data_IF_201371247330
#
_entry.id   IF_201371247330
#
_cell.length_a   1.000
_cell.length_b   1.000
_cell.length_c   1.000
_cell.angle_alpha   90.00
_cell.angle_beta   90.00
_cell.angle_gamma   90.00
#
_symmetry.space_group_name_H-M   'P 1'
#
loop_
_entity.id
_entity.type
_entity.pdbx_description
1 polymer ?
#
# COMPACT_ATOMS: atom_id res chain seq x y z
N UNK A 1 0.21 35.46 4.93
CA UNK A 1 0.32 34.97 6.42
C UNK A 1 -1.07 34.55 6.67
N UNK A 2 -1.32 33.12 5.70
CA UNK A 2 -3.01 32.32 6.36
C UNK A 2 -2.42 31.09 7.07
N UNK A 3 -1.83 30.73 7.76
CA UNK A 3 -1.57 29.38 8.55
C UNK A 3 -1.94 29.57 10.48
N UNK A 4 -1.88 31.15 10.65
CA UNK A 4 -2.23 30.81 12.31
C UNK A 4 -4.16 30.55 12.70
N UNK A 5 -5.13 30.58 11.49
CA UNK A 5 -6.32 30.59 11.29
C UNK A 5 -6.54 28.63 11.26
N UNK A 6 -6.11 28.46 10.46
CA UNK A 6 -5.74 26.56 10.45
C UNK A 6 -5.39 26.15 11.68
N UNK A 7 -4.44 26.70 12.29
CA UNK A 7 -4.35 25.61 13.85
C UNK A 7 -5.62 25.79 14.82
N UNK A 8 -5.47 27.09 14.86
CA UNK A 8 -6.87 26.98 15.94
C UNK A 8 -8.02 25.86 15.90
N UNK A 9 -8.37 26.00 13.84
CA UNK A 9 -9.50 25.00 13.74
C UNK A 9 -8.94 23.73 14.05
N UNK A 10 -8.06 23.16 14.23
CA UNK A 10 -7.71 21.83 14.48
C UNK A 10 -7.98 21.62 15.88
N UNK A 11 -7.39 22.55 16.85
CA UNK A 11 -7.56 22.26 18.21
C UNK A 11 -8.88 22.67 18.56
N UNK A 12 -9.80 23.02 18.17
CA UNK A 12 -11.20 22.58 18.67
C UNK A 12 -11.86 21.13 17.87
N UNK A 13 -11.41 20.88 16.92
CA UNK A 13 -11.76 19.51 16.36
C UNK A 13 -11.37 18.32 17.56
N UNK A 14 -9.75 18.88 18.33
CA UNK A 14 -9.30 17.70 18.81
C UNK A 14 -10.12 17.55 20.35
N UNK A 15 -10.46 18.54 20.75
CA UNK A 15 -11.38 19.10 22.02
C UNK A 15 -12.53 18.29 21.11
N UNK A 16 -13.37 18.46 20.22
CA UNK A 16 -14.08 17.20 19.93
C UNK A 16 -14.37 16.03 19.75
N UNK A 17 -13.20 15.62 19.23
CA UNK A 17 -12.60 14.33 19.41
C UNK A 17 -12.88 13.38 20.98
N UNK A 18 -12.08 14.38 21.83
CA UNK A 18 -11.81 13.54 22.86
C UNK A 18 -13.29 13.42 23.45
N UNK A 19 -13.98 14.78 23.73
CA UNK A 19 -15.21 14.85 24.16
C UNK A 19 -15.95 13.70 23.68
N UNK A 20 -16.42 13.20 22.21
CA UNK A 20 -17.20 11.82 22.19
C UNK A 20 -16.85 10.69 22.49
N UNK A 21 -15.77 10.55 22.83
CA UNK A 21 -14.64 9.15 23.31
C UNK A 21 -15.35 9.02 25.12
N UNK A 22 -15.85 9.97 25.69
CA UNK A 22 -16.14 10.01 27.41
C UNK A 22 -17.90 9.77 26.84
N UNK A 23 -18.57 9.19 26.19
CA UNK A 23 -19.88 8.78 26.26
C UNK A 23 -19.80 7.07 26.89
N UNK A 24 -20.43 6.86 27.90
CA UNK A 24 -20.74 5.75 28.35
C UNK A 24 -21.42 5.35 27.30
N UNK A 25 -21.15 3.70 27.06
CA UNK A 25 -21.72 2.90 26.38
C UNK A 25 -23.57 2.74 27.01
N UNK A 26 -24.57 2.99 26.17
CA UNK A 26 -25.91 2.86 26.31
C UNK A 26 -26.41 1.44 26.84
N UNK A 27 -25.88 0.82 27.06
CA UNK A 27 -26.24 -0.76 27.82
C UNK A 27 -25.73 -1.02 29.10
N UNK A 28 -25.26 -0.10 29.72
CA UNK A 28 -24.86 -0.11 31.22
C UNK A 28 -25.67 0.62 31.78
N UNK A 29 -26.95 1.59 31.33
CA UNK A 29 -27.35 2.19 32.10
C UNK A 29 -28.69 1.48 32.77
N UNK A 30 -28.96 0.12 31.77
CA UNK A 30 -30.25 0.09 32.33
C UNK A 30 -30.13 -1.29 33.83
N UNK A 31 -29.11 -2.16 33.78
CA UNK A 31 -28.50 -2.78 35.05
C UNK A 31 -28.62 -2.07 36.12
N UNK A 32 -27.51 -0.40 36.14
CA UNK A 32 -27.46 0.38 37.33
C UNK A 32 -28.84 0.80 38.18
N UNK A 33 -30.31 0.78 37.74
CA UNK A 33 -30.98 1.54 37.62
C UNK A 33 -31.73 0.20 38.59
N UNK A 34 -31.46 -0.98 38.29
CA UNK A 34 -32.65 -2.35 39.01
C UNK A 34 -31.23 -2.37 40.57
N UNK A 35 -30.51 -2.04 40.73
CA UNK A 35 -29.91 -2.36 42.16
C UNK A 35 -29.37 -1.32 42.92
N UNK A 36 -30.14 -0.20 43.23
CA UNK A 36 -30.22 0.80 44.06
C UNK A 36 -31.63 0.80 45.10
N UNK A 37 -32.00 -0.52 45.29
CA UNK A 37 -33.07 -0.26 46.59
C UNK A 37 -32.60 -1.53 47.28
N UNK A 38 -31.83 -1.87 47.86
CA UNK A 38 -31.81 -2.77 49.17
C UNK A 38 -30.56 -2.16 50.10
N UNK A 39 -30.39 -1.31 51.20
CA UNK A 39 -29.93 -0.52 51.98
C UNK A 39 -29.51 -1.56 53.32
N UNK A 40 -28.50 -2.06 53.92
CA UNK A 40 -28.04 -2.26 54.67
C UNK A 40 -26.79 -2.91 54.98
N UNK A 41 -25.72 -1.62 56.11
CA UNK A 41 -25.71 -1.62 57.47
C UNK A 41 -25.00 -2.42 57.67
N UNK A 42 -23.70 -2.48 57.95
CA UNK A 42 -22.84 -3.02 59.09
C UNK A 42 -21.57 -4.19 59.17
N UNK A 43 -20.36 -3.77 59.61
CA UNK A 43 -19.66 -4.58 60.40
C UNK A 43 -18.84 -5.43 59.95
N UNK A 44 -17.16 -5.26 59.49
CA UNK A 44 -16.33 -5.92 60.22
C UNK A 44 -16.10 -6.97 60.39
N UNK A 45 -15.06 -7.99 60.18
CA UNK A 45 -13.24 -8.13 60.63
C UNK A 45 -12.63 -9.03 59.70
N UNK A 46 -10.91 -9.07 60.39
CA UNK A 46 -10.40 -9.55 59.92
C UNK A 46 -10.39 -11.22 59.14
N UNK A 47 -10.03 -11.73 59.14
CA UNK A 47 -8.86 -13.20 59.03
C UNK A 47 -8.34 -13.44 58.10
N UNK A 48 -7.18 -13.80 57.84
CA UNK A 48 -5.96 -14.89 57.27
C UNK A 48 -6.54 -16.35 56.95
N UNK A 49 -6.59 -16.83 55.47
CA UNK A 49 -5.96 -18.12 55.41
C UNK A 49 -5.66 -18.69 54.14
N UNK A 50 -4.75 -19.94 54.04
CA UNK A 50 -4.40 -20.24 52.95
C UNK A 50 -5.03 -21.44 52.36
N UNK A 51 -4.82 -22.17 51.59
CA UNK A 51 -4.92 -23.36 51.03
C UNK A 51 -5.92 -23.99 50.05
N UNK A 52 -5.34 -24.26 49.17
CA UNK A 52 -4.94 -25.34 48.24
C UNK A 52 -5.92 -26.26 47.85
N UNK A 53 -5.73 -27.52 46.53
CA UNK A 53 -6.66 -28.17 46.26
C UNK A 53 -7.66 -27.99 44.82
N UNK A 54 -7.24 -28.53 43.65
CA UNK A 54 -7.41 -29.80 42.89
C UNK A 54 -8.82 -30.27 42.99
N UNK A 55 -9.45 -29.99 41.66
CA UNK A 55 -9.82 -31.08 41.21
C UNK A 55 -9.68 -30.42 39.17
N UNK A 56 -9.78 -31.48 38.41
CA UNK A 56 -9.70 -31.70 37.17
C UNK A 56 -10.95 -31.98 36.66
N UNK A 57 -12.16 -32.09 35.68
CA UNK A 57 -13.11 -32.51 35.29
C UNK A 57 -13.14 -32.91 33.84
N UNK A 58 -13.20 -34.51 33.82
CA UNK A 58 -12.97 -34.60 32.29
C UNK A 58 -14.41 -34.74 31.39
N UNK A 59 -13.99 -33.94 30.02
CA UNK A 59 -14.99 -33.28 29.56
C UNK A 59 -15.23 -34.83 28.56
N UNK A 60 -16.82 -35.30 28.68
CA UNK A 60 -16.71 -36.20 27.22
C UNK A 60 -17.19 -35.66 26.25
N UNK A 61 -15.79 -36.09 25.17
CA UNK A 61 -16.82 -35.27 23.85
C UNK A 61 -17.48 -36.21 23.17
N UNK A 62 -18.65 -36.28 22.57
CA UNK A 62 -19.63 -36.67 21.86
C UNK A 62 -19.08 -36.83 20.56
N UNK A 63 -19.56 -37.84 19.41
CA UNK A 63 -18.63 -37.34 18.36
C UNK A 63 -20.36 -36.63 17.27
N UNK A 64 -19.77 -35.97 16.96
CA UNK A 64 -20.43 -35.15 15.62
C UNK A 64 -20.67 -36.31 15.01
N UNK A 65 -22.31 -36.12 13.35
CA UNK A 65 -22.22 -36.91 12.59
C UNK A 65 -22.09 -36.56 11.92
N UNK A 66 -21.39 -36.87 10.41
CA UNK A 66 -20.92 -36.37 9.12
C UNK A 66 -21.90 -35.33 8.18
N UNK A 67 -21.92 -34.44 7.71
CA UNK A 67 -23.12 -33.67 6.90
C UNK A 67 -23.07 -34.78 5.82
N UNK A 68 -23.89 -34.54 5.34
CA UNK A 68 -24.11 -35.13 3.91
C UNK A 68 -23.99 -34.20 2.94
N UNK A 69 -24.09 -34.78 1.58
CA UNK A 69 -23.48 -33.39 0.43
C UNK A 69 -25.34 -33.61 -0.33
N UNK A 70 -25.12 -32.68 -0.24
CA UNK A 70 -26.64 -31.99 -0.98
C UNK A 70 -26.17 -32.44 -2.58
N UNK A 71 -27.28 -32.97 -3.37
CA UNK A 71 -27.34 -33.22 -4.39
C UNK A 71 -27.31 -31.97 -5.56
N UNK A 72 -26.35 -31.94 -6.65
CA UNK A 72 -26.39 -31.12 -7.83
C UNK A 72 -27.15 -31.39 -8.60
N UNK A 73 -27.96 -29.88 -9.03
CA UNK A 73 -29.40 -29.81 -10.25
C UNK A 73 -27.84 -30.03 -11.30
N UNK A 74 -28.52 -30.64 -12.01
CA UNK A 74 -28.46 -30.86 -13.34
C UNK A 74 -29.04 -29.86 -14.90
N UNK A 75 -28.87 -28.58 -14.86
CA UNK A 75 -28.95 -27.54 -16.00
C UNK A 75 -28.25 -26.59 -16.10
N UNK A 76 -27.31 -26.80 -17.22
CA UNK A 76 -27.30 -25.44 -18.34
C UNK A 76 -25.76 -26.46 -18.87
N UNK A 77 -26.43 -26.65 -20.22
CA UNK A 77 -25.43 -26.66 -21.49
C UNK A 77 -25.57 -25.47 -22.10
N UNK A 78 -24.39 -25.26 -22.99
CA UNK A 78 -24.14 -24.66 -24.15
C UNK A 78 -23.50 -22.85 -24.01
N UNK A 79 -22.13 -22.59 -23.65
CA UNK A 79 -21.94 -21.51 -24.73
C UNK A 79 -20.81 -21.75 -24.95
N UNK A 80 -19.91 -22.83 -25.67
CA UNK A 80 -18.70 -22.85 -26.38
C UNK A 80 -18.17 -21.51 -26.90
N UNK A 81 -17.44 -20.81 -26.51
CA UNK A 81 -15.99 -20.26 -27.31
C UNK A 81 -15.31 -19.61 -26.75
N UNK A 82 -13.84 -19.29 -27.23
CA UNK A 82 -12.56 -20.13 -27.23
C UNK A 82 -11.45 -19.94 -25.96
N UNK A 83 -10.72 -21.20 -25.68
CA UNK A 83 -9.52 -20.98 -24.94
C UNK A 83 -8.40 -20.35 -25.52
N UNK A 84 -7.99 -19.35 -25.44
CA UNK A 84 -6.95 -19.05 -25.91
C UNK A 84 -5.95 -19.45 -24.56
N UNK A 85 -5.20 -20.50 -24.93
CA UNK A 85 -4.03 -20.90 -24.50
C UNK A 85 -2.74 -20.17 -24.38
N UNK A 86 -2.41 -18.78 -23.59
CA UNK A 86 -1.60 -18.26 -23.67
C UNK A 86 0.31 -18.51 -23.10
N UNK A 87 0.34 -19.82 -23.14
CA UNK A 87 1.65 -20.05 -23.11
C UNK A 87 2.31 -18.82 -21.94
N UNK A 88 2.50 -18.91 -20.55
CA UNK A 88 3.63 -17.32 -20.22
C UNK A 88 4.79 -18.31 -20.44
N UNK A 89 5.56 -17.47 -21.32
CA UNK A 89 6.92 -17.77 -21.91
C UNK A 89 7.94 -17.20 -20.68
N UNK A 90 8.75 -17.28 -20.07
CA UNK A 90 9.57 -16.65 -19.53
C UNK A 90 10.46 -15.58 -19.63
N UNK A 91 10.05 -14.46 -19.40
CA UNK A 91 10.92 -12.83 -19.10
C UNK A 91 12.14 -13.45 -18.98
N UNK A 92 13.26 -14.42 -18.99
CA UNK A 92 14.57 -14.67 -18.20
C UNK A 92 15.26 -14.75 -19.23
N UNK A 93 15.25 -14.89 -20.79
CA UNK A 93 15.97 -14.70 -21.85
C UNK A 93 16.32 -13.75 -22.72
N UNK A 94 15.51 -13.24 -22.67
CA UNK A 94 15.17 -11.80 -23.48
C UNK A 94 16.37 -10.76 -23.65
N UNK A 95 17.29 -10.93 -22.03
CA UNK A 95 18.18 -9.90 -21.33
C UNK A 95 19.16 -10.21 -21.79
N UNK A 96 19.84 -11.45 -21.92
CA UNK A 96 20.92 -12.18 -22.80
C UNK A 96 21.75 -12.55 -23.83
N UNK A 97 20.68 -11.48 -24.75
CA UNK A 97 20.79 -11.37 -26.50
C UNK A 97 20.92 -10.04 -26.48
N UNK A 98 20.47 -8.98 -25.95
CA UNK A 98 21.03 -7.36 -26.21
C UNK A 98 22.77 -7.03 -25.87
N UNK A 99 23.48 -7.75 -25.41
CA UNK A 99 24.68 -7.51 -25.00
C UNK A 99 25.87 -8.18 -26.24
N UNK A 100 25.23 -8.51 -27.50
CA UNK A 100 26.40 -9.53 -28.00
C UNK A 100 26.35 -8.70 -29.76
N UNK A 101 25.37 -7.41 -29.36
CA UNK A 101 25.62 -6.74 -30.81
C UNK A 101 26.62 -5.56 -30.32
N UNK A 102 27.24 -5.43 -29.71
CA UNK A 102 28.65 -4.10 -29.79
C UNK A 102 29.80 -4.24 -30.89
N UNK A 103 30.31 -3.41 -31.71
CA UNK A 103 30.98 -3.41 -32.77
C UNK A 103 32.42 -3.50 -31.96
N UNK A 104 33.26 -4.17 -32.08
CA UNK A 104 34.14 -4.18 -31.49
C UNK A 104 35.70 -3.08 -32.69
N UNK A 105 35.35 -1.77 -31.84
CA UNK A 105 36.66 -0.66 -32.21
C UNK A 105 37.56 -1.18 -31.71
N UNK A 106 38.11 -2.28 -32.26
CA UNK A 106 40.06 -2.41 -31.89
C UNK A 106 40.85 -1.40 -32.47
N UNK A 107 40.99 -0.37 -32.49
CA UNK A 107 41.74 0.79 -33.10
C UNK A 107 43.19 0.09 -32.80
N UNK A 108 44.11 -0.94 -33.10
CA UNK A 108 45.21 -1.36 -32.74
C UNK A 108 45.93 -0.44 -33.33
N UNK A 109 46.71 0.75 -32.52
CA UNK A 109 47.65 1.52 -32.46
C UNK A 109 49.26 0.62 -33.03
N UNK A 110 49.59 0.76 -34.01
CA UNK A 110 50.94 -0.19 -34.19
C UNK A 110 52.40 0.75 -33.28
N UNK A 111 52.25 0.49 -32.10
CA UNK A 111 53.69 0.77 -31.11
C UNK A 111 54.94 0.44 -31.73
N UNK A 112 55.11 1.84 -32.65
CA UNK A 112 56.79 1.75 -32.83
C UNK A 112 57.78 0.95 -31.83
N UNK A 113 59.09 0.12 -32.47
CA UNK A 113 59.83 -0.93 -31.75
C UNK A 113 61.18 0.44 -31.30
N UNK A 114 60.85 0.85 -29.99
CA UNK A 114 61.96 1.89 -29.23
C UNK A 114 63.41 0.72 -29.43
N UNK A 115 64.02 1.80 -29.08
CA UNK A 115 65.40 0.79 -29.53
C UNK A 115 65.90 0.56 -27.71
N UNK A 116 66.87 -0.71 -27.56
CA UNK A 116 67.03 -1.25 -26.48
C UNK A 116 67.62 0.13 -25.52
N UNK A 117 67.43 0.46 -24.93
CA UNK A 117 67.71 1.90 -24.21
C UNK A 117 68.73 0.66 -22.66
N UNK A 118 69.76 1.38 -21.97
CA UNK A 118 70.69 1.30 -21.73
C UNK A 118 70.58 0.55 -20.24
N UNK A 119 71.63 0.39 -19.38
CA UNK A 119 71.28 -0.63 -17.78
C UNK A 119 70.74 0.69 -16.82
N UNK A 120 70.26 -0.15 -15.92
CA UNK A 120 69.36 0.81 -15.54
C UNK A 120 69.79 1.34 -14.24
N UNK A 121 69.69 2.96 -14.23
CA UNK A 121 70.13 3.65 -12.96
C UNK A 121 70.01 3.06 -11.64
N UNK A 122 70.90 2.54 -11.27
CA UNK A 122 71.36 2.19 -9.52
C UNK A 122 70.23 2.63 -8.52
N UNK A 123 69.79 1.56 -8.28
CA UNK A 123 68.47 1.77 -7.47
C UNK A 123 68.62 2.23 -6.19
N UNK A 124 68.28 3.64 -5.90
CA UNK A 124 68.43 4.74 -4.69
C UNK A 124 67.92 3.51 -3.76
N UNK A 125 68.27 3.55 -2.33
CA UNK A 125 67.70 2.63 -1.73
C UNK A 125 66.36 3.61 -1.26
N UNK A 126 65.06 2.97 -1.62
CA UNK A 126 63.89 3.40 -1.05
C UNK A 126 63.56 2.82 0.67
N UNK A 127 64.00 4.31 1.13
CA UNK A 127 63.93 3.97 2.96
C UNK A 127 62.74 3.63 3.63
N UNK A 128 62.95 2.30 4.08
CA UNK A 128 61.77 1.27 4.81
C UNK A 128 60.95 2.11 5.60
N UNK A 129 59.66 1.92 4.53
CA UNK A 129 58.18 2.47 4.98
C UNK A 129 57.94 1.99 6.02
N UNK A 130 57.78 2.24 7.41
CA UNK A 130 57.68 1.68 8.33
C UNK A 130 56.37 1.11 8.11
N UNK A 131 56.01 -0.50 7.83
CA UNK A 131 54.66 -0.84 8.11
C UNK A 131 54.45 -1.16 9.16
N UNK A 132 52.89 -0.41 8.67
CA UNK A 132 51.98 -0.45 10.42
C UNK A 132 51.76 -1.76 10.66
N UNK A 133 51.52 -1.85 11.58
CA UNK A 133 51.17 -3.24 12.92
C UNK A 133 50.24 -3.51 12.65
N UNK A 134 49.38 -4.73 11.79
CA UNK A 134 48.20 -4.81 11.82
C UNK A 134 47.39 -4.61 13.24
N UNK A 135 48.01 -5.39 14.56
CA UNK A 135 47.39 -5.60 16.00
C UNK A 135 47.35 -4.03 16.55
N UNK A 136 48.06 -2.93 16.20
CA UNK A 136 48.00 -2.02 16.75
C UNK A 136 46.80 -0.93 16.34
N UNK A 137 46.65 -1.40 14.36
CA UNK A 137 45.48 -0.91 13.77
C UNK A 137 43.94 -1.25 14.45
N UNK A 138 43.88 -2.32 14.21
CA UNK A 138 42.53 -3.06 14.69
C UNK A 138 42.15 -2.25 16.05
N UNK A 139 43.54 -2.69 17.09
CA UNK A 139 42.85 -1.90 18.59
C UNK A 139 42.45 -0.32 18.47
N UNK A 140 42.69 0.46 17.61
CA UNK A 140 42.38 1.49 17.38
C UNK A 140 41.37 1.67 16.54
N UNK A 141 40.74 0.95 15.70
CA UNK A 141 39.44 1.26 15.05
C UNK A 141 38.41 0.86 15.78
N UNK A 142 38.63 -0.63 16.70
CA UNK A 142 37.61 -0.81 17.34
C UNK A 142 37.50 0.18 18.89
N UNK A 143 38.40 1.25 18.68
CA UNK A 143 38.18 2.17 20.46
C UNK A 143 38.26 3.26 19.86
N UNK A 144 37.87 3.50 18.47
CA UNK A 144 37.45 5.16 17.66
C UNK A 144 36.19 5.06 17.92
N UNK A 145 35.08 6.69 18.50
CA UNK A 145 34.31 6.60 18.54
C UNK A 145 33.52 6.96 17.58
N UNK A 146 34.32 7.86 16.44
CA UNK A 146 33.66 8.54 15.34
C UNK A 146 33.79 7.75 14.01
N UNK A 147 33.42 7.86 13.36
CA UNK A 147 33.37 7.38 11.49
C UNK A 147 34.91 7.82 11.13
N UNK A 148 35.38 9.26 11.07
CA UNK A 148 36.22 9.88 11.02
C UNK A 148 37.69 9.47 11.44
N UNK A 149 37.50 9.26 12.72
CA UNK A 149 38.45 8.55 13.90
C UNK A 149 39.17 7.20 13.25
N UNK A 150 37.73 6.42 12.69
CA UNK A 150 38.06 4.87 12.32
C UNK A 150 38.72 5.03 11.17
N UNK A 151 38.82 6.11 10.21
CA UNK A 151 39.04 5.86 9.39
C UNK A 151 40.68 6.84 9.13
N UNK A 152 40.85 7.56 10.42
CA UNK A 152 42.06 8.32 10.25
C UNK A 152 41.99 9.41 9.02
N UNK A 153 40.89 10.21 9.11
CA UNK A 153 40.33 11.31 8.13
C UNK A 153 40.00 12.67 8.63
N UNK A 154 40.37 13.65 8.61
CA UNK A 154 39.90 15.02 8.80
C UNK A 154 38.37 14.90 8.26
N UNK A 155 37.63 15.85 9.13
CA UNK A 155 36.10 15.92 8.72
C UNK A 155 35.63 16.28 7.67
N UNK A 156 36.61 17.46 6.85
CA UNK A 156 36.52 17.72 5.58
C UNK A 156 37.14 17.11 4.39
N UNK A 157 37.87 15.61 4.44
CA UNK A 157 38.25 14.49 3.40
C UNK A 157 36.94 14.62 2.41
N UNK A 158 38.08 14.88 1.05
CA UNK A 158 36.97 14.39 -0.06
C UNK A 158 36.17 13.01 -0.18
N UNK A 159 35.54 12.82 -0.78
CA UNK A 159 35.10 10.95 -1.38
C UNK A 159 36.52 10.30 -1.51
N UNK A 160 37.35 11.02 -2.50
CA UNK A 160 38.86 10.12 -3.09
C UNK A 160 39.50 10.07 -2.00
N UNK A 161 39.97 10.76 -1.14
CA UNK A 161 40.50 10.50 -0.22
C UNK A 161 40.25 9.72 1.09
N UNK A 162 38.86 9.47 1.35
CA UNK A 162 38.26 8.55 2.10
C UNK A 162 38.08 6.89 1.44
N UNK A 163 37.63 7.22 -0.46
CA UNK A 163 38.07 5.67 -0.57
C UNK A 163 39.31 5.29 -0.54
N UNK A 164 40.14 6.30 -0.72
CA UNK A 164 41.76 5.98 -0.40
C UNK A 164 42.54 5.33 0.72
N UNK A 165 41.88 5.70 1.98
CA UNK A 165 42.47 5.25 3.64
C UNK A 165 41.34 3.88 3.85
N UNK A 166 40.10 4.13 2.93
CA UNK A 166 39.47 2.74 3.16
C UNK A 166 40.20 1.45 2.64
N UNK A 167 40.54 1.81 1.10
CA UNK A 167 41.15 0.48 0.48
C UNK A 167 42.07 0.71 1.14
N UNK A 168 43.34 1.21 1.57
CA UNK A 168 44.83 0.97 2.11
C UNK A 168 43.85 -0.09 4.10
N UNK A 169 43.12 0.03 4.32
CA UNK A 169 42.68 -0.32 5.99
C UNK A 169 42.02 -1.77 5.14
N UNK A 170 41.45 -2.19 4.47
CA UNK A 170 40.60 -3.18 3.93
C UNK A 170 41.91 -3.97 3.72
N UNK A 171 42.66 -3.64 2.49
CA UNK A 171 43.90 -4.30 2.37
C UNK A 171 44.83 -4.90 3.54
N UNK A 172 44.96 -3.88 4.75
CA UNK A 172 45.48 -4.49 5.70
C UNK A 172 45.09 -5.09 6.74
N UNK A 173 43.76 -4.77 6.71
CA UNK A 173 42.69 -6.00 7.30
C UNK A 173 42.05 -7.26 7.06
N UNK A 174 42.34 -7.54 5.40
CA UNK A 174 41.76 -8.63 4.50
C UNK A 174 42.43 -9.81 5.76
N UNK A 175 41.91 -11.20 5.73
CA UNK A 175 41.83 -12.15 6.50
C UNK A 175 43.41 -12.79 5.96
N UNK A 176 43.51 -12.98 4.33
CA UNK A 176 45.17 -13.37 4.34
C UNK A 176 46.31 -12.48 4.78
N UNK A 177 46.39 -11.83 4.95
CA UNK A 177 46.96 -10.59 5.81
C UNK A 177 47.13 -10.92 7.44
N UNK A 178 45.91 -11.34 8.24
CA UNK A 178 45.95 -11.48 9.37
C UNK A 178 46.42 -13.16 9.92
N UNK A 179 46.42 -13.95 8.85
CA UNK A 179 46.91 -15.45 9.10
C UNK A 179 47.79 -15.76 9.97
N UNK A 180 48.61 -14.73 9.79
CA UNK A 180 50.30 -15.16 11.09
C UNK A 180 49.81 -14.98 12.36
N UNK A 181 48.68 -13.60 12.53
CA UNK A 181 48.09 -13.29 14.15
C UNK A 181 47.92 -14.32 14.96
N UNK A 182 47.42 -14.25 16.41
CA UNK A 182 46.75 -14.99 17.09
C UNK A 182 45.65 -14.82 16.86
N UNK A 183 44.69 -16.04 16.85
CA UNK A 183 43.27 -16.08 16.93
C UNK A 183 42.17 -15.33 17.16
N UNK A 184 42.09 -14.53 18.67
CA UNK A 184 42.15 -13.38 18.74
C UNK A 184 41.67 -12.42 18.48
N UNK A 185 43.02 -11.86 18.07
CA UNK A 185 43.65 -10.97 16.79
C UNK A 185 42.77 -11.08 15.26
N UNK A 186 42.83 -12.11 15.18
CA UNK A 186 42.18 -11.99 13.53
C UNK A 186 40.24 -12.34 14.40
N UNK A 187 40.01 -12.74 15.09
CA UNK A 187 38.44 -12.00 14.97
C UNK A 187 38.07 -10.50 15.53
N UNK A 188 39.64 -9.85 16.27
CA UNK A 188 38.95 -8.26 16.45
C UNK A 188 39.14 -7.65 15.00
N UNK A 189 39.87 -8.46 14.30
CA UNK A 189 40.04 -7.85 12.61
C UNK A 189 38.95 -7.81 11.59
N UNK A 190 38.29 -8.89 12.24
CA UNK A 190 37.11 -8.91 10.67
C UNK A 190 35.89 -7.92 11.39
N UNK A 191 35.90 -7.75 13.08
CA UNK A 191 35.17 -6.92 13.93
C UNK A 191 35.87 -5.22 13.04
N UNK A 192 36.83 -5.28 12.96
CA UNK A 192 37.23 -3.61 12.31
C UNK A 192 36.95 -3.71 11.39
N UNK A 193 37.45 -4.84 10.72
CA UNK A 193 36.57 -4.70 8.52
C UNK A 193 35.46 -4.04 8.65
N UNK A 194 34.38 -4.82 9.39
CA UNK A 194 32.89 -4.49 9.51
C UNK A 194 33.31 -3.21 9.63
N UNK A 195 33.41 -2.49 10.75
CA UNK A 195 33.46 -1.29 11.14
C UNK A 195 33.77 -0.12 10.22
N UNK A 196 35.32 -0.57 9.62
CA UNK A 196 35.88 0.02 8.42
C UNK A 196 34.22 0.57 7.48
N UNK A 197 33.80 -0.57 7.05
CA UNK A 197 33.30 -0.94 6.24
C UNK A 197 31.59 0.18 6.46
N UNK A 198 31.31 0.31 7.75
CA UNK A 198 30.45 0.91 8.61
C UNK A 198 30.48 2.69 8.31
N UNK A 199 31.99 3.05 8.83
CA UNK A 199 32.45 3.83 8.91
C UNK A 199 32.51 4.88 7.75
N UNK A 200 32.95 3.90 6.48
CA UNK A 200 32.47 4.64 4.83
C UNK A 200 31.27 5.12 4.82
N UNK A 201 30.22 3.90 4.74
CA UNK A 201 28.98 4.17 4.50
C UNK A 201 28.54 5.49 5.40
N UNK A 202 28.79 5.76 6.74
CA UNK A 202 28.21 6.57 7.21
C UNK A 202 28.81 7.66 6.99
N UNK A 203 29.98 7.65 6.98
CA UNK A 203 30.39 9.62 6.06
C UNK A 203 29.98 9.28 5.02
N UNK A 204 29.59 8.54 3.68
CA UNK A 204 29.39 8.90 2.38
C UNK A 204 27.02 9.42 2.94
N UNK A 205 26.86 9.08 3.69
CA UNK A 205 25.32 9.21 4.44
C UNK A 205 25.92 10.68 4.24
N UNK A 206 26.86 10.90 5.27
CA UNK A 206 26.60 12.22 5.86
C UNK A 206 26.93 13.35 4.77
N UNK A 207 27.96 13.13 3.93
CA UNK A 207 28.35 14.31 2.74
C UNK A 207 27.28 14.12 1.79
N UNK A 208 26.36 13.13 1.58
CA UNK A 208 25.23 13.30 0.18
C UNK A 208 24.14 14.00 1.24
N UNK A 209 23.84 13.39 2.94
CA UNK A 209 23.16 14.66 3.32
C UNK A 209 23.55 15.73 3.45
N UNK A 210 24.52 16.30 3.20
CA UNK A 210 25.01 17.44 3.67
C UNK A 210 24.77 18.24 2.22
N UNK A 211 25.19 17.80 1.09
CA UNK A 211 25.10 18.69 0.27
C UNK A 211 23.81 18.09 -0.82
N UNK A 212 22.87 17.31 -0.21
CA UNK A 212 21.07 16.68 -0.72
C UNK A 212 20.80 17.85 -1.00
N UNK A 213 19.96 17.75 -2.62
CA UNK A 213 18.87 18.76 -2.77
C UNK A 213 17.77 17.61 -3.07
N UNK A 214 16.84 18.49 -2.54
CA UNK A 214 14.85 17.53 -2.64
C UNK A 214 15.02 16.47 -3.85
N UNK A 215 14.79 15.63 -4.39
CA UNK A 215 15.00 14.92 -5.52
C UNK A 215 14.22 15.35 -6.72
N UNK A 216 13.78 15.46 -7.69
CA UNK A 216 12.91 15.52 -8.78
C UNK A 216 12.16 14.89 -8.83
N UNK A 217 10.37 15.20 -9.09
CA UNK A 217 9.40 14.44 -8.81
C UNK A 217 9.03 13.65 -9.81
N UNK A 218 8.74 12.07 -9.25
CA UNK A 218 8.77 11.33 -10.46
C UNK A 218 7.83 11.59 -11.79
N UNK A 219 8.04 11.33 -13.03
CA UNK A 219 7.20 11.43 -14.27
C UNK A 219 6.03 10.66 -14.36
N UNK A 220 5.07 10.75 -15.06
CA UNK A 220 3.98 9.87 -15.19
C UNK A 220 4.35 9.07 -16.14
N UNK A 221 3.79 7.55 -15.57
CA UNK A 221 4.19 6.38 -16.89
C UNK A 221 3.52 5.98 -17.15
N UNK A 222 3.08 4.49 -17.75
CA UNK A 222 1.66 4.28 -18.35
C UNK A 222 0.67 4.38 -17.56
N UNK A 223 -0.41 4.93 -18.42
CA UNK A 223 -1.48 4.80 -18.00
C UNK A 223 -1.97 3.61 -16.82
N UNK A 224 -3.09 4.24 -16.00
CA UNK A 224 -3.09 3.25 -15.16
C UNK A 224 -3.64 2.16 -15.14
N UNK A 225 -3.79 0.97 -14.76
CA UNK A 225 -4.53 -0.56 -15.24
C UNK A 225 -4.91 -0.98 -14.56
N UNK A 226 -6.58 -1.70 -14.61
CA UNK A 226 -7.25 -2.29 -13.64
C UNK A 226 -6.64 -3.59 -13.99
N UNK A 227 -6.37 -4.57 -12.78
CA UNK A 227 -5.32 -6.23 -13.25
C UNK A 227 -6.71 -6.81 -12.61
N UNK A 228 -7.47 -6.57 -12.18
CA UNK A 228 -9.03 -7.16 -11.65
C UNK A 228 -9.86 -6.53 -11.10
N UNK A 229 -11.38 -6.56 -11.32
CA UNK A 229 -12.44 -5.65 -11.00
C UNK A 229 -13.02 -6.61 -10.11
N UNK A 230 -12.74 -7.84 -9.60
CA UNK A 230 -13.79 -8.71 -8.72
C UNK A 230 -13.90 -7.86 -7.47
N UNK A 231 -15.05 -7.59 -6.54
CA UNK A 231 -15.37 -7.60 -5.70
C UNK A 231 -14.75 -8.30 -4.81
N UNK A 232 -13.59 -7.66 -3.27
CA UNK A 232 -13.07 -8.04 -2.30
C UNK A 232 -11.29 -8.45 -3.11
N UNK A 233 -11.08 -8.53 -4.45
CA UNK A 233 -9.95 -9.31 -5.17
C UNK A 233 -9.43 -8.09 -5.69
N UNK A 234 -9.91 -6.93 -5.85
CA UNK A 234 -9.73 -5.77 -6.80
C UNK A 234 -8.25 -5.58 -6.80
N UNK A 235 -7.43 -5.41 -7.91
CA UNK A 235 -6.50 -4.90 -8.26
C UNK A 235 -6.09 -3.85 -9.29
N UNK A 236 -5.17 -3.08 -8.72
CA UNK A 236 -4.63 -2.14 -9.98
C UNK A 236 -3.41 -1.65 -10.08
N UNK A 237 -2.90 -1.34 -11.18
CA UNK A 237 -1.17 -1.16 -11.67
C UNK A 237 -1.42 0.29 -11.64
N UNK A 238 -0.45 0.84 -11.01
CA UNK A 238 0.65 2.22 -11.23
C UNK A 238 2.11 1.79 -11.68
N UNK A 239 2.65 3.30 -12.70
CA UNK A 239 4.11 3.07 -13.29
C UNK A 239 4.52 4.71 -12.96
N UNK A 240 5.54 4.98 -13.12
CA UNK A 240 6.40 6.37 -13.32
C UNK A 240 7.72 5.67 -13.90
N UNK A 241 8.01 6.74 -14.14
CA UNK A 241 9.27 6.69 -15.25
C UNK A 241 10.06 7.31 -14.47
N UNK A 242 11.57 5.97 -14.09
CA UNK A 242 12.79 5.95 -13.32
C UNK A 242 13.43 6.84 -14.27
N UNK A 243 14.28 7.89 -13.62
CA UNK A 243 15.45 8.38 -14.77
C UNK A 243 16.30 7.62 -15.07
N UNK A 244 17.05 8.02 -16.59
CA UNK A 244 17.59 7.47 -16.58
C UNK A 244 19.03 7.58 -16.17
N UNK A 245 19.56 8.74 -15.75
CA UNK A 245 20.32 9.09 -14.97
C UNK A 245 19.98 9.67 -13.56
N UNK A 246 20.50 9.06 -12.38
CA UNK A 246 20.61 9.57 -11.39
C UNK A 246 21.49 10.72 -11.17
N UNK A 247 20.87 12.09 -10.42
CA UNK A 247 21.79 12.76 -10.07
C UNK A 247 22.54 13.03 -8.69
N UNK A 248 23.97 12.87 -8.65
CA UNK A 248 24.46 12.46 -7.21
C UNK A 248 24.37 13.57 -6.49
N UNK A 249 23.62 14.52 -6.49
CA UNK A 249 23.69 15.72 -5.86
C UNK A 249 22.09 15.51 -5.45
N UNK A 250 21.23 14.58 -5.78
CA UNK A 250 19.64 14.74 -5.73
C UNK A 250 19.34 13.14 -5.79
N UNK A 251 19.96 12.11 -5.56
CA UNK A 251 19.81 10.69 -5.48
C UNK A 251 18.43 10.35 -4.73
N UNK A 252 17.75 9.56 -5.38
CA UNK A 252 16.48 8.73 -5.21
C UNK A 252 16.94 7.85 -4.29
N UNK A 253 16.44 7.80 -2.93
CA UNK A 253 17.00 6.52 -2.42
C UNK A 253 15.58 5.89 -1.64
N UNK A 254 14.40 5.90 -2.27
CA UNK A 254 13.00 5.30 -2.28
C UNK A 254 11.81 6.23 -2.46
N UNK A 255 10.87 5.34 -3.03
CA UNK A 255 9.73 5.83 -3.50
C UNK A 255 8.72 5.70 -2.57
N UNK A 256 7.85 6.62 -2.10
CA UNK A 256 6.34 6.61 -0.95
C UNK A 256 5.07 6.94 -1.89
N UNK A 257 4.49 5.88 -1.60
CA UNK A 257 2.84 6.21 -2.82
C UNK A 257 2.11 6.20 -1.21
N UNK A 258 1.54 6.94 -1.26
CA UNK A 258 0.34 7.53 -0.42
C UNK A 258 -1.34 7.87 -1.31
N UNK A 259 -2.48 7.42 0.01
CA UNK A 259 -3.77 7.19 -0.81
C UNK A 259 -4.60 7.91 0.44
N UNK A 260 -5.51 8.32 -0.33
CA UNK A 260 -6.73 8.57 0.47
C UNK A 260 -7.08 8.06 1.51
N UNK A 261 -7.19 8.33 2.68
CA UNK A 261 -7.89 7.57 4.12
C UNK A 261 -9.12 8.31 4.33
N UNK A 262 -9.54 9.28 4.24
CA UNK A 262 -10.35 9.96 4.00
C UNK A 262 -11.00 11.36 2.96
N UNK A 263 -11.82 11.01 2.19
CA UNK A 263 -13.20 11.63 1.05
C UNK A 263 -13.94 12.44 2.06
N UNK A 264 -13.92 14.39 1.85
CA UNK A 264 -15.20 14.62 1.71
C UNK A 264 -16.49 14.12 1.28
N UNK A 265 -17.08 14.88 1.56
CA UNK A 265 -18.87 14.68 0.03
C UNK A 265 -18.16 15.72 -1.17
N UNK A 266 -18.00 16.31 -0.92
CA UNK A 266 -17.63 16.91 -2.46
C UNK A 266 -15.98 16.51 -2.96
N UNK A 267 -15.32 15.42 -2.42
CA UNK A 267 -14.73 14.37 -3.07
C UNK A 267 -12.84 15.34 -2.54
N UNK A 268 -12.76 16.66 -2.42
CA UNK A 268 -11.84 16.44 -1.45
C UNK A 268 -11.20 15.79 -0.82
N UNK A 269 -9.24 15.00 -0.77
CA UNK A 269 -9.08 14.16 0.34
C UNK A 269 -8.70 15.60 1.38
N UNK A 270 -8.67 14.54 2.30
CA UNK A 270 -8.88 15.12 4.20
C UNK A 270 -7.53 14.45 4.88
N UNK A 271 -7.20 12.79 4.63
CA UNK A 271 -6.40 12.63 5.08
C UNK A 271 -5.68 11.67 4.10
N UNK A 272 -4.22 11.39 4.17
CA UNK A 272 -3.46 10.47 3.28
C UNK A 272 -2.76 9.72 4.49
N UNK A 273 -2.54 7.92 3.82
CA UNK A 273 -2.17 7.45 4.54
C UNK A 273 -0.79 6.74 3.60
N UNK A 274 0.53 6.65 4.18
CA UNK A 274 1.26 5.95 3.13
C UNK A 274 0.93 4.15 2.54
N UNK A 275 0.75 3.82 1.45
CA UNK A 275 0.31 2.53 1.00
C UNK A 275 1.51 1.70 1.35
N UNK A 276 2.58 2.15 0.54
CA UNK A 276 3.95 1.43 0.86
C UNK A 276 5.34 2.37 0.29
N UNK A 277 6.73 1.68 0.72
CA UNK A 277 8.07 2.33 0.43
C UNK A 277 8.50 1.46 -0.43
N UNK A 278 8.96 1.91 -1.43
CA UNK A 278 9.38 1.15 -2.53
C UNK A 278 10.81 1.37 -3.10
N UNK A 279 11.68 0.61 -2.95
CA UNK A 279 13.36 0.61 -3.72
C UNK A 279 13.06 1.41 -4.54
N UNK A 280 14.62 2.13 -5.18
CA UNK A 280 14.45 3.67 -6.01
C UNK A 280 14.44 2.53 -7.14
N UNK A 281 14.61 1.59 -7.37
CA UNK A 281 14.75 0.68 -9.32
C UNK A 281 13.53 0.41 -9.44
N UNK A 282 12.50 0.74 -8.24
CA UNK A 282 11.01 0.15 -8.29
C UNK A 282 9.88 1.22 -9.27
N UNK A 283 10.01 1.07 -10.39
CA UNK A 283 8.76 2.06 -10.92
C UNK A 283 7.28 1.68 -11.41
N UNK A 284 7.12 0.92 -10.45
CA UNK A 284 5.64 0.19 -10.66
C UNK A 284 4.93 -0.42 -9.07
N UNK A 285 3.44 0.12 -8.83
CA UNK A 285 3.19 -0.16 -7.61
C UNK A 285 1.22 -1.09 -7.86
N UNK A 286 1.44 -1.81 -7.35
CA UNK A 286 -0.24 -2.35 -7.35
C UNK A 286 -1.10 -2.32 -6.24
N UNK A 287 -1.71 -1.28 -6.07
CA UNK A 287 -2.52 -1.62 -5.40
C UNK A 287 -3.77 -2.95 -5.17
N UNK A 288 -3.55 -3.23 -4.28
CA UNK A 288 -4.71 -4.59 -4.01
C UNK A 288 -5.50 -4.55 -2.79
N UNK A 289 -6.95 -5.04 -2.81
CA UNK A 289 -8.11 -4.96 -1.91
C UNK A 289 -7.44 -5.75 -0.79
N UNK A 290 -7.12 -6.75 -1.02
CA UNK A 290 -6.62 -7.92 0.23
C UNK A 290 -5.84 -7.32 1.10
N UNK A 291 -4.44 -6.30 0.70
CA UNK A 291 -4.09 -5.51 1.91
C UNK A 291 -4.85 -4.39 3.02
N UNK A 292 -5.07 -4.73 4.28
CA UNK A 292 -5.68 -3.94 4.98
C UNK A 292 -6.14 -2.19 5.03
N UNK A 293 -4.85 -1.54 4.65
CA UNK A 293 -3.96 0.09 5.03
C UNK A 293 -4.50 0.20 3.03
N UNK A 294 -4.44 -0.51 2.05
CA UNK A 294 -4.63 -0.52 0.59
C UNK A 294 -6.29 -0.52 0.74
N UNK A 295 -7.19 -1.61 1.16
CA UNK A 295 -8.57 -1.78 1.06
C UNK A 295 -9.18 -0.34 1.83
N UNK A 296 -8.26 0.44 2.87
CA UNK A 296 -9.24 1.34 3.29
C UNK A 296 -8.82 2.96 2.12
N UNK A 297 -8.00 3.04 1.67
CA UNK A 297 -8.26 3.84 0.78
C UNK A 297 -8.64 3.56 -0.69
N UNK A 298 -9.18 1.78 -1.00
CA UNK A 298 -10.22 1.76 -1.87
C UNK A 298 -11.62 2.08 -1.20
N UNK A 299 -11.89 1.66 -0.23
CA UNK A 299 -13.22 2.12 0.53
C UNK A 299 -13.27 3.31 0.54
N UNK A 300 -12.44 4.63 0.73
CA UNK A 300 -12.64 5.70 0.64
C UNK A 300 -12.87 6.31 -0.99
N UNK A 301 -12.40 5.97 -1.88
CA UNK A 301 -12.97 6.10 -3.45
C UNK A 301 -14.26 6.06 -3.25
N UNK A 302 -14.58 4.29 -2.40
CA UNK A 302 -15.98 3.71 -2.95
C UNK A 302 -17.41 4.66 -2.43
N UNK A 303 -17.04 4.98 -1.29
CA UNK A 303 -17.46 5.99 -0.23
C UNK A 303 -18.00 7.24 -0.77
N UNK A 304 -17.48 7.78 -1.53
CA UNK A 304 -17.63 8.79 -2.22
C UNK A 304 -17.94 8.56 -3.63
N UNK A 305 -17.89 7.56 -4.21
CA UNK A 305 -18.51 7.07 -5.80
C UNK A 305 -17.68 7.75 -6.79
N UNK A 306 -16.40 8.02 -5.79
CA UNK A 306 -15.85 8.98 -7.20
C UNK A 306 -15.71 8.71 -8.41
N UNK A 307 -15.46 9.74 -9.35
CA UNK A 307 -15.02 8.95 -11.07
C UNK A 307 -13.38 8.53 -10.84
N UNK A 308 -12.95 9.31 -10.56
CA UNK A 308 -11.36 8.93 -10.15
C UNK A 308 -10.54 8.97 -8.64
N UNK A 309 -9.76 7.83 -8.51
CA UNK A 309 -9.15 8.05 -7.01
C UNK A 309 -7.91 8.85 -7.32
N UNK A 310 -7.74 9.43 -6.41
CA UNK A 310 -6.09 10.09 -6.58
C UNK A 310 -5.25 9.44 -5.33
N UNK A 311 -3.87 9.24 -6.02
CA UNK A 311 -3.01 8.58 -5.37
C UNK A 311 -1.63 9.77 -5.62
N UNK A 312 -1.17 10.10 -4.38
CA UNK A 312 0.51 10.47 -4.71
C UNK A 312 1.59 9.72 -4.61
N UNK A 313 2.44 10.01 -5.32
CA UNK A 313 4.19 9.30 -5.77
C UNK A 313 5.19 10.23 -5.20
N UNK A 314 6.00 9.91 -4.19
CA UNK A 314 7.09 10.80 -4.00
C UNK A 314 8.68 10.07 -4.30
N UNK A 315 9.32 11.19 -4.91
CA UNK A 315 10.91 10.58 -4.81
C UNK A 315 11.30 11.15 -3.60
N UNK A 316 11.88 9.99 -2.88
CA UNK A 316 12.35 10.41 -1.13
C UNK A 316 13.81 9.82 -0.95
N UNK A 317 14.51 11.35 -0.43
CA UNK A 317 15.84 10.86 0.02
C UNK A 317 16.23 11.35 1.52
N UNK A 318 17.03 11.61 2.11
CA UNK A 318 17.47 12.05 3.57
C UNK A 318 17.26 13.22 3.31
N UNK A 319 17.15 14.37 2.38
CA UNK A 319 16.22 15.93 2.51
C UNK A 319 14.90 16.06 2.63
N UNK A 320 14.21 14.75 2.48
CA UNK A 320 12.57 15.07 2.32
C UNK A 320 12.00 14.25 1.15
N UNK A 321 10.86 14.63 0.77
CA UNK A 321 10.10 14.15 -0.05
C UNK A 321 10.31 15.09 -1.57
N UNK A 322 10.13 14.68 -2.72
CA UNK A 322 10.08 15.59 -4.02
C UNK A 322 8.61 16.08 -3.97
N UNK A 323 7.96 17.02 -5.08
CA UNK A 323 6.88 17.06 -5.30
C UNK A 323 6.02 16.15 -5.57
N UNK A 324 4.94 15.62 -5.18
CA UNK A 324 3.38 15.16 -5.25
C UNK A 324 3.74 14.23 -6.97
N UNK A 325 3.90 13.42 -7.83
CA UNK A 325 3.16 12.95 -8.80
C UNK A 325 1.89 12.75 -8.44
N UNK A 326 0.98 13.19 -8.80
CA UNK A 326 -0.58 13.51 -8.81
C UNK A 326 -0.68 12.14 -9.53
N UNK A 327 -1.90 10.89 -9.05
CA UNK A 327 -2.03 9.77 -10.41
C UNK A 327 -3.75 9.92 -10.01
N UNK A 328 -4.41 9.67 -10.95
CA UNK A 328 -5.99 9.59 -10.96
C UNK A 328 -6.45 8.23 -11.92
N UNK A 329 -6.85 7.50 -10.99
CA UNK A 329 -7.15 6.24 -11.29
C UNK A 329 -8.99 6.06 -11.65
N UNK A 330 -8.95 5.79 -12.77
CA UNK A 330 -10.23 6.32 -13.45
C UNK A 330 -11.15 4.50 -12.87
N UNK A 331 -11.62 4.86 -11.23
CA UNK A 331 -12.18 4.49 -10.56
C UNK A 331 -13.55 3.87 -11.00
N UNK A 332 -14.61 4.42 -11.03
CA UNK A 332 -15.61 4.31 -11.41
C UNK A 332 -16.15 3.21 -12.79
N UNK A 333 -15.49 3.48 -13.83
CA UNK A 333 -14.97 3.07 -14.88
C UNK A 333 -14.84 1.60 -14.65
N UNK A 334 -13.35 1.73 -13.65
CA UNK A 334 -13.06 0.69 -13.36
C UNK A 334 -13.87 -0.64 -12.81
N UNK A 335 -14.34 -0.10 -12.07
CA UNK A 335 -15.43 -1.40 -11.14
C UNK A 335 -16.79 -0.50 -11.23
N UNK A 336 -17.60 -1.08 -12.47
CA UNK A 336 -19.03 -0.70 -12.85
C UNK A 336 -20.09 -0.84 -11.87
N UNK A 337 -20.03 -1.64 -10.77
CA UNK A 337 -20.93 -2.30 -9.89
C UNK A 337 -20.85 -1.56 -8.57
N UNK A 338 -19.88 -0.25 -8.37
CA UNK A 338 -19.76 0.99 -7.69
C UNK A 338 -21.21 1.69 -8.14
N UNK A 339 -21.06 2.09 -9.55
CA UNK A 339 -22.59 2.60 -10.09
C UNK A 339 -23.24 1.51 -9.91
N UNK A 340 -24.16 1.67 -8.91
CA UNK A 340 -25.16 0.82 -8.44
C UNK A 340 -26.95 1.81 -9.29
N UNK A 341 -27.50 1.17 -9.13
CA UNK A 341 -28.51 2.06 -9.42
C UNK A 341 -29.22 3.06 -8.56
N UNK A 342 -29.23 4.62 -9.36
CA UNK A 342 -30.29 5.24 -7.56
C UNK A 342 -31.38 4.68 -7.83
N UNK A 343 -32.23 5.70 -6.63
CA UNK A 343 -33.30 5.62 -6.54
C UNK A 343 -34.41 6.52 -7.07
N UNK A 344 -35.50 6.11 -7.49
CA UNK A 344 -36.80 7.66 -7.43
C UNK A 344 -37.45 7.66 -6.67
N UNK A 345 -38.16 8.32 -6.20
CA UNK A 345 -39.10 8.08 -4.93
C UNK A 345 -40.67 8.65 -5.16
N UNK A 346 -41.54 7.99 -5.58
CA UNK A 346 -42.75 7.90 -6.01
C UNK A 346 -43.49 8.85 -5.14
N UNK A 347 -43.93 10.30 -5.62
CA UNK A 347 -44.84 10.93 -5.17
C UNK A 347 -45.93 10.39 -4.72
N UNK A 348 -46.91 9.34 -5.37
CA UNK A 348 -48.53 9.02 -4.88
C UNK A 348 -47.59 7.95 -3.62
N UNK A 349 -47.23 6.90 -3.83
CA UNK A 349 -47.14 5.76 -3.10
C UNK A 349 -46.18 5.70 -2.01
N UNK A 350 -45.22 6.56 -2.28
CA UNK A 350 -43.71 6.88 -1.94
C UNK A 350 -42.76 5.87 -1.59
N UNK A 351 -43.06 4.90 -2.56
CA UNK A 351 -42.16 3.94 -2.89
C UNK A 351 -40.77 4.21 -3.56
N UNK A 352 -39.73 3.54 -3.48
CA UNK A 352 -38.37 3.63 -3.90
C UNK A 352 -38.33 2.87 -5.06
N UNK A 353 -37.92 3.12 -5.99
CA UNK A 353 -37.83 2.43 -7.17
C UNK A 353 -36.47 2.43 -7.88
N UNK A 354 -35.88 1.14 -8.57
CA UNK A 354 -34.81 1.44 -9.32
C UNK A 354 -34.69 2.38 -10.73
N UNK A 355 -34.17 3.52 -10.68
CA UNK A 355 -33.84 4.23 -12.08
C UNK A 355 -33.79 3.48 -13.07
N UNK A 356 -34.73 3.41 -14.26
CA UNK A 356 -33.71 2.69 -15.61
C UNK A 356 -32.97 3.46 -16.20
N UNK A 357 -31.99 2.68 -16.08
CA UNK A 357 -30.36 2.94 -16.87
C UNK A 357 -30.60 3.71 -18.01
N UNK A 358 -31.18 3.44 -18.73
CA UNK A 358 -31.23 4.40 -20.31
C UNK A 358 -32.70 5.35 -20.39
N UNK A 359 -33.80 4.98 -19.26
CA UNK A 359 -34.77 5.71 -19.71
C UNK A 359 -35.44 6.93 -18.93
N UNK A 360 -35.71 7.99 -19.80
CA UNK A 360 -36.10 9.45 -19.26
C UNK A 360 -37.63 8.93 -18.14
N UNK A 361 -38.48 7.78 -18.25
CA UNK A 361 -39.09 7.55 -17.19
C UNK A 361 -38.85 6.01 -16.65
N UNK A 362 -39.45 5.82 -15.39
CA UNK A 362 -39.64 4.92 -15.10
C UNK A 362 -40.87 4.71 -14.09
N UNK A 363 -41.59 3.18 -14.49
CA UNK A 363 -42.88 2.77 -13.77
C UNK A 363 -43.24 2.84 -12.51
N UNK A 364 -43.14 3.09 -11.24
CA UNK A 364 -43.34 3.14 -9.79
C UNK A 364 -43.60 1.90 -9.90
N UNK A 365 -42.90 0.42 -8.93
CA UNK A 365 -43.11 -0.93 -8.71
C UNK A 365 -44.38 -0.46 -7.77
N UNK A 366 -44.41 0.55 -7.24
CA UNK A 366 -46.18 0.40 -6.27
C UNK A 366 -46.99 0.46 -6.99
N UNK A 367 -47.78 1.79 -7.96
CA UNK A 367 -48.53 2.15 -8.24
C UNK A 367 -48.43 2.03 -9.72
N UNK A 368 -47.33 1.86 -10.29
CA UNK A 368 -47.26 1.97 -11.52
C UNK A 368 -46.87 3.12 -12.24
N UNK A 369 -47.17 4.34 -11.98
CA UNK A 369 -47.10 5.63 -12.43
C UNK A 369 -45.62 5.70 -12.75
N UNK A 370 -45.58 6.52 -14.38
CA UNK A 370 -44.59 6.79 -14.52
C UNK A 370 -43.74 8.14 -13.87
N UNK A 371 -42.57 7.50 -13.28
CA UNK A 371 -41.63 8.83 -12.71
C UNK A 371 -40.71 9.28 -13.48
N UNK A 372 -40.49 10.24 -13.61
CA UNK A 372 -39.54 11.34 -14.37
C UNK A 372 -37.93 11.08 -13.65
N UNK A 373 -37.07 11.07 -14.41
CA UNK A 373 -35.33 10.87 -14.00
C UNK A 373 -35.00 11.46 -12.97
N UNK A 374 -35.86 13.33 -13.04
CA UNK A 374 -35.14 14.22 -12.02
C UNK A 374 -35.98 14.08 -11.00
N UNK A 375 -36.92 13.03 -10.75
CA UNK A 375 -37.07 12.97 -9.16
C UNK A 375 -36.08 11.70 -8.23
N UNK A 376 -34.68 11.34 -8.79
CA UNK A 376 -33.73 10.80 -8.44
C UNK A 376 -33.31 11.41 -7.01
N UNK A 377 -33.62 10.79 -5.69
CA UNK A 377 -32.92 11.04 -4.77
C UNK A 377 -32.05 10.06 -4.21
N UNK A 378 -30.83 10.59 -3.56
CA UNK A 378 -29.85 10.51 -3.00
C UNK A 378 -30.30 9.58 -1.55
N UNK A 379 -30.20 7.98 -1.34
CA UNK A 379 -30.27 8.00 -0.05
C UNK A 379 -29.18 7.45 0.64
N UNK A 380 -29.18 7.86 1.91
CA UNK A 380 -28.37 7.59 2.56
C UNK A 380 -27.92 6.50 3.85
N UNK A 381 -26.94 5.55 3.95
CA UNK A 381 -27.44 4.62 5.32
C UNK A 381 -27.06 5.65 6.40
N UNK A 382 -28.05 4.96 7.51
CA UNK A 382 -27.62 5.74 8.56
C UNK A 382 -26.86 5.79 9.70
N UNK A 383 -26.01 4.14 9.47
CA UNK A 383 -25.06 4.05 10.22
C UNK A 383 -23.28 4.01 9.76
N UNK A 384 -23.20 4.08 8.60
CA UNK A 384 -21.93 4.65 7.78
C UNK A 384 -22.14 6.20 6.97
N UNK A 385 -23.18 6.71 6.73
CA UNK A 385 -23.21 7.59 5.93
C UNK A 385 -23.46 7.37 4.03
N UNK A 386 -22.89 5.99 4.07
CA UNK A 386 -22.64 6.05 2.51
C UNK A 386 -24.03 5.70 1.56
N UNK A 387 -24.03 5.90 0.64
CA UNK A 387 -25.05 5.83 -0.87
C UNK A 387 -25.67 4.12 -0.44
N UNK A 388 -26.81 4.29 -0.23
CA UNK A 388 -27.90 3.24 -0.48
C UNK A 388 -27.99 3.18 -2.22
N UNK A 389 -27.72 2.10 -2.94
CA UNK A 389 -28.02 1.77 -4.20
C UNK A 389 -28.75 0.54 -4.40
N UNK A 390 -29.81 0.49 -5.50
CA UNK A 390 -29.58 -0.91 -6.14
C UNK A 390 -28.22 -1.97 -6.83
N UNK A 391 -28.69 -2.70 -6.00
CA UNK A 391 -27.45 -3.92 -6.66
C UNK A 391 -28.04 -5.38 -6.18
N UNK A 392 -28.55 -5.95 -7.34
CA UNK A 392 -28.94 -7.09 -7.47
C UNK A 392 -30.01 -7.71 -6.83
N UNK A 393 -31.18 -6.87 -7.20
CA UNK A 393 -32.38 -6.56 -6.86
C UNK A 393 -32.59 -6.39 -5.12
N UNK A 394 -31.54 -5.92 -4.79
CA UNK A 394 -31.50 -5.55 -3.08
C UNK A 394 -31.03 -3.90 -3.05
N UNK A 395 -31.68 -3.03 -2.18
CA UNK A 395 -31.36 -2.20 -2.08
C UNK A 395 -30.46 -2.01 -0.88
N UNK A 396 -29.06 -1.37 -1.17
CA UNK A 396 -28.10 -1.78 -0.05
C UNK A 396 -26.74 -0.89 -0.23
N UNK A 397 -26.57 -0.89 0.79
CA UNK A 397 -25.31 0.28 1.07
C UNK A 397 -23.99 0.12 0.72
N UNK A 398 -23.69 0.84 -0.44
CA UNK A 398 -22.38 0.64 -0.86
C UNK A 398 -21.02 0.37 0.23
N UNK A 399 -21.63 1.01 0.81
CA UNK A 399 -20.23 1.12 2.16
C UNK A 399 -20.04 0.00 3.18
N UNK A 400 -21.25 -0.41 3.87
CA UNK A 400 -21.40 -0.95 4.84
C UNK A 400 -22.07 -2.44 3.98
N UNK A 401 -22.46 -2.52 3.00
CA UNK A 401 -23.44 -3.33 2.36
C UNK A 401 -24.62 -3.91 3.32
N UNK A 402 -25.07 -3.17 4.49
CA UNK A 402 -26.34 -3.83 4.91
C UNK A 402 -27.35 -2.84 3.67
N UNK A 403 -28.31 -4.69 3.94
CA UNK A 403 -29.50 -4.66 3.25
C UNK A 403 -30.67 -3.98 3.98
N UNK A 404 -31.01 -2.88 2.90
CA UNK A 404 -32.56 -2.10 3.20
C UNK A 404 -33.61 -2.32 2.86
N UNK A 405 -33.86 -3.24 1.86
CA UNK A 405 -34.72 -3.90 1.32
C UNK A 405 -34.80 -4.89 0.31
N UNK A 406 -35.90 -5.14 -0.68
CA UNK A 406 -35.63 -5.94 -1.99
C UNK A 406 -36.45 -5.22 -3.13
N UNK A 407 -36.29 -5.23 -4.42
CA UNK A 407 -36.85 -5.10 -4.71
C UNK A 407 -38.22 -6.31 -5.21
N UNK A 408 -39.40 -6.22 -4.82
CA UNK A 408 -40.23 -7.32 -5.06
C UNK A 408 -40.37 -7.07 -6.41
N UNK A 409 -40.18 -7.96 -7.50
CA UNK A 409 -40.08 -8.37 -8.68
C UNK A 409 -41.68 -7.89 -8.97
N UNK A 410 -41.96 -6.49 -9.92
CA UNK A 410 -43.44 -6.30 -10.12
C UNK A 410 -44.47 -7.79 -10.40
N UNK A 411 -45.33 -7.90 -9.68
CA UNK A 411 -46.42 -8.66 -9.97
C UNK A 411 -46.31 -8.62 -11.45
N UNK A 412 -46.35 -9.35 -12.40
CA UNK A 412 -46.88 -8.98 -13.69
C UNK A 412 -48.04 -9.74 -13.18
N UNK A 413 -49.40 -8.80 -14.02
CA UNK A 413 -50.62 -8.63 -13.55
C UNK A 413 -51.01 -9.58 -14.57
N UNK A 414 -51.08 -11.02 -14.16
CA UNK A 414 -51.43 -11.99 -14.22
C UNK A 414 -52.70 -11.75 -14.64
N UNK A 415 -53.26 -10.76 -15.52
CA UNK A 415 -54.82 -10.76 -15.68
C UNK A 415 -54.65 -9.59 -16.83
N UNK A 416 -54.63 -10.39 -18.25
CA UNK A 416 -55.64 -9.69 -19.19
C UNK A 416 -55.42 -10.56 -20.70
N UNK A 417 -54.56 -11.23 -20.71
CA UNK A 417 -54.93 -12.48 -21.77
C UNK A 417 -56.08 -13.17 -21.86
N UNK A 418 -57.04 -12.53 -21.62
CA UNK A 418 -58.60 -13.10 -21.28
C UNK A 418 -60.10 -12.28 -21.75
N UNK A 419 -59.77 -11.65 -23.19
CA UNK A 419 -60.83 -11.61 -23.76
C UNK A 419 -60.33 -10.99 -25.51
N UNK A 420 -60.16 -11.68 -25.99
CA UNK A 420 -60.20 -11.48 -27.81
C UNK A 420 -60.23 -12.89 -28.24
N UNK A 421 -61.42 -13.73 -28.09
CA UNK A 421 -62.13 -14.74 -29.18
C UNK A 421 -63.52 -14.47 -29.33
N UNK A 422 -63.46 -13.10 -30.03
CA UNK A 422 -64.19 -12.79 -30.82
C UNK A 422 -64.37 -14.05 -32.28
N UNK A 423 -65.34 -14.98 -32.26
CA UNK A 423 -65.32 -15.95 -33.53
C UNK A 423 -66.17 -15.07 -34.39
N UNK A 424 -65.47 -14.14 -35.37
CA UNK A 424 -66.36 -13.71 -36.75
C UNK A 424 -66.68 -14.91 -37.46
N UNK A 425 -67.85 -15.47 -37.49
CA UNK A 425 -68.15 -16.31 -38.33
C UNK A 425 -68.53 -15.87 -39.47
N UNK A 426 -67.93 -16.46 -40.62
CA UNK A 426 -68.30 -16.02 -41.65
C UNK A 426 -69.28 -16.69 -42.72
N UNK A 427 -70.35 -16.18 -43.04
CA UNK A 427 -70.99 -17.06 -43.64
C UNK A 427 -71.82 -16.23 -44.49
N UNK A 428 -71.45 -16.45 -45.92
CA UNK A 428 -72.13 -16.01 -47.58
C UNK A 428 -72.34 -15.16 -47.96
#
# INVERSE_FOLDING_TARGET
MPWRSKLTRLQVLSEWQTSRRRRPRCKDLKKRAAAADTGETEQIDDITRMDEENDPRPETQEPRPPARPCPRSPLLKAMDAPRFSIKSRSSKRQLLMQLALLPPTGARAKVKPTPPGGPPPKAAAKAPTKTRDASSEIQRILGAASAEEKLQISGEATEEAILKVWKKLVLLLHPDKLQSLDDDTKAKGAEALHEVHAAKEELRQRAQQACAQVPVPPTRGSAPRCLNATPGARKYEISWMLPEVQDPKAPIEKYEVWGPRYCSEPGETFDWVLLATLPPLQSQFIIVEEAPTQQDVMWAADRVLRPTMSLAVYAVNGKGPSEALSLELPWTSAFPWLRGVGSLLCGKCFKLTPRGARQAWTACAGCGVGLAAELAIVVRCTGCGGEVLWQHNALSCTSCRKSFGHNMPSRRSHGQDGHDRYHGARAW
#
